data_IF_544957703273
#
_entry.id   IF_544957703273
#
_cell.length_a   1.000
_cell.length_b   1.000
_cell.length_c   1.000
_cell.angle_alpha   90.00
_cell.angle_beta   90.00
_cell.angle_gamma   90.00
#
_symmetry.space_group_name_H-M   'P 1'
#
loop_
_entity.id
_entity.type
_entity.pdbx_description
1 polymer ?
#
# COMPACT_ATOMS: atom_id res chain seq x y z
N UNK A 1 -1.66 -9.24 -12.35
CA UNK A 1 -2.70 -9.05 -11.17
C UNK A 1 -1.87 -10.51 -10.34
N UNK A 2 -2.84 -10.43 -9.40
CA UNK A 2 -2.36 -11.40 -8.24
C UNK A 2 -2.44 -12.98 -8.20
N UNK A 3 -4.02 -12.83 -9.47
CA UNK A 3 -3.74 -14.06 -9.98
C UNK A 3 -3.77 -15.27 -10.75
N UNK A 4 -2.01 -14.26 -10.89
CA UNK A 4 -1.56 -15.09 -11.62
C UNK A 4 -0.08 -15.58 -11.31
N UNK A 5 -0.20 -15.37 -10.10
CA UNK A 5 1.35 -15.50 -9.19
C UNK A 5 0.86 -16.28 -7.85
N UNK A 6 1.42 -17.28 -8.58
CA UNK A 6 1.59 -19.00 -7.71
C UNK A 6 2.89 -18.82 -6.07
N UNK A 7 2.16 -18.66 -5.24
CA UNK A 7 3.51 -18.90 -4.18
C UNK A 7 3.33 -17.37 -3.59
N UNK A 8 4.37 -17.16 -2.21
CA UNK A 8 4.14 -15.78 -2.16
C UNK A 8 5.00 -14.69 -2.64
N UNK A 9 4.22 -13.66 -3.38
CA UNK A 9 4.82 -12.16 -4.12
C UNK A 9 4.88 -11.23 -3.03
N UNK A 10 5.46 -10.10 -3.41
CA UNK A 10 5.50 -8.99 -2.61
C UNK A 10 5.00 -7.96 -3.81
N UNK A 11 3.83 -7.24 -2.89
CA UNK A 11 3.45 -6.18 -3.92
C UNK A 11 4.03 -4.57 -3.74
N UNK A 12 4.49 -3.86 -4.72
CA UNK A 12 5.20 -2.65 -4.33
C UNK A 12 4.59 -1.93 -5.54
N UNK A 13 4.08 -0.86 -5.28
CA UNK A 13 3.67 -0.09 -3.85
C UNK A 13 1.78 -0.10 -3.82
N UNK A 14 1.37 0.05 -2.47
CA UNK A 14 -0.01 0.77 -1.52
C UNK A 14 0.42 2.04 -1.31
N UNK A 15 -0.93 3.02 -1.40
CA UNK A 15 -0.22 4.05 -0.40
C UNK A 15 -2.26 4.89 -0.07
N UNK A 16 -2.24 5.75 0.52
CA UNK A 16 -2.91 6.73 0.82
C UNK A 16 -3.69 7.69 -0.38
N UNK A 17 -2.69 8.05 -1.20
CA UNK A 17 -2.61 8.81 -2.12
C UNK A 17 -4.53 9.20 -2.57
N UNK A 18 -4.88 8.20 -3.08
CA UNK A 18 -6.22 7.99 -3.45
C UNK A 18 -7.74 8.22 -2.54
N UNK A 19 -7.66 7.64 -1.69
CA UNK A 19 -8.35 7.69 -0.24
C UNK A 19 -7.66 6.34 0.48
N UNK A 20 -8.59 6.40 1.83
CA UNK A 20 -8.36 5.35 2.56
C UNK A 20 -9.55 4.33 2.47
N UNK A 21 -10.36 4.02 1.91
CA UNK A 21 -11.18 3.33 1.37
C UNK A 21 -10.48 2.56 0.14
N UNK A 22 -9.73 2.68 -0.84
CA UNK A 22 -9.21 2.52 -1.39
C UNK A 22 -8.07 2.01 -1.11
N UNK A 23 -6.96 2.40 -0.37
CA UNK A 23 -5.97 1.58 0.59
C UNK A 23 -6.41 0.56 1.14
N UNK A 24 -7.50 0.52 1.64
CA UNK A 24 -7.66 -1.12 2.49
C UNK A 24 -8.58 -1.72 1.65
N UNK A 25 -9.14 -1.61 0.47
CA UNK A 25 -9.80 -2.80 -0.47
C UNK A 25 -8.56 -3.43 -1.12
N UNK A 26 -7.11 -2.36 -1.88
CA UNK A 26 -6.12 -3.32 -1.79
C UNK A 26 -5.35 -4.07 -0.91
N UNK A 27 -5.29 -3.62 0.03
CA UNK A 27 -4.46 -4.16 1.40
C UNK A 27 -5.38 -5.64 1.71
N UNK A 28 -6.64 -5.38 2.03
CA UNK A 28 -7.54 -6.64 1.48
C UNK A 28 -7.44 -7.78 1.11
N UNK A 29 -7.04 -7.39 -0.50
CA UNK A 29 -6.46 -8.11 -1.73
C UNK A 29 -5.53 -8.79 -1.19
N UNK A 30 -4.49 -7.86 -0.73
CA UNK A 30 -2.66 -8.65 -0.57
C UNK A 30 -2.66 -9.56 0.52
N UNK A 31 -3.79 -9.35 1.06
CA UNK A 31 -3.71 -10.14 2.55
C UNK A 31 -5.12 -11.62 1.77
N UNK A 32 -5.99 -11.07 1.25
CA UNK A 32 -6.54 -12.37 0.84
C UNK A 32 -5.42 -13.64 -0.38
N UNK A 33 -4.60 -12.81 -0.61
CA UNK A 33 -3.54 -13.50 -1.46
C UNK A 33 -1.84 -13.88 -0.79
N UNK A 34 -1.99 -13.26 0.54
CA UNK A 34 -0.63 -14.25 0.91
C UNK A 34 0.39 -13.13 0.31
N UNK A 35 0.14 -12.08 -0.12
CA UNK A 35 1.35 -11.19 -0.15
C UNK A 35 1.82 -10.36 0.79
N UNK A 36 2.93 -10.32 0.87
CA UNK A 36 3.59 -9.35 1.81
C UNK A 36 3.41 -7.72 0.80
N UNK A 37 3.74 -6.45 1.45
CA UNK A 37 3.15 -5.53 0.81
C UNK A 37 4.15 -4.08 1.27
N UNK A 38 4.47 -3.35 0.33
CA UNK A 38 5.34 -2.36 0.32
C UNK A 38 4.25 -1.10 0.58
N UNK A 39 4.07 -0.35 1.72
CA UNK A 39 3.61 0.84 1.67
C UNK A 39 4.55 1.58 1.67
N UNK A 40 4.07 3.05 1.03
CA UNK A 40 4.61 4.07 0.31
C UNK A 40 4.05 5.02 1.47
N UNK A 41 5.25 6.62 2.03
CA UNK A 41 4.65 7.70 2.85
C UNK A 41 4.11 8.43 1.52
N UNK A 42 3.11 8.51 1.59
CA UNK A 42 2.30 8.89 0.27
C UNK A 42 0.55 9.39 0.84
N UNK A 43 -0.10 10.11 1.02
CA UNK A 43 -1.13 10.50 1.12
C UNK A 43 -1.39 11.79 0.21
N UNK A 44 -3.19 11.83 0.64
CA UNK A 44 -4.41 13.25 -0.39
C UNK A 44 -3.29 14.36 -0.85
N UNK A 45 -2.44 14.45 0.68
CA UNK A 45 -1.43 15.55 0.28
C UNK A 45 -0.37 15.50 -0.34
N UNK A 46 -0.01 14.71 -0.78
CA UNK A 46 1.34 14.09 -1.69
C UNK A 46 2.43 13.12 -0.74
N UNK A 47 3.62 12.94 -1.39
CA UNK A 47 4.67 12.11 -0.53
C UNK A 47 5.22 13.05 0.18
N UNK A 48 5.61 12.23 1.78
CA UNK A 48 5.80 12.72 2.75
C UNK A 48 7.74 12.34 2.55
N UNK A 49 8.39 14.70 2.16
CA UNK A 49 9.21 13.83 2.02
C UNK A 49 10.43 14.57 3.58
N UNK A 50 9.32 15.08 4.46
CA UNK A 50 10.76 15.22 5.74
C UNK A 50 10.08 14.06 7.02
N UNK A 51 10.79 13.93 8.12
CA UNK A 51 10.86 12.58 8.84
C UNK A 51 9.43 13.33 9.33
N UNK A 52 9.03 14.10 10.14
CA UNK A 52 8.09 14.64 10.88
C UNK A 52 6.78 14.29 9.99
N UNK A 53 6.22 14.28 8.85
CA UNK A 53 5.48 14.06 8.13
C UNK A 53 5.65 11.96 7.73
N UNK A 54 6.59 11.60 7.63
CA UNK A 54 6.33 10.46 7.63
C UNK A 54 6.25 9.71 9.20
N UNK A 55 6.00 10.21 10.56
CA UNK A 55 5.89 9.70 11.35
C UNK A 55 4.40 10.17 12.05
N UNK A 56 3.82 11.02 11.86
CA UNK A 56 2.52 11.93 12.18
C UNK A 56 1.42 11.73 10.89
N UNK A 57 1.66 11.20 9.53
CA UNK A 57 0.88 10.45 8.45
C UNK A 57 0.11 9.07 8.91
#
# INVERSE_FOLDING_TARGET
DLKCTQGKCIVNLISLKESEQNFLDKARKCKNYGAAVIVIAFDEQGQATDIERKWTM
#
